data_IF_957769724411
#
_entry.id   IF_957769724411
#
_cell.length_a   1.000
_cell.length_b   1.000
_cell.length_c   1.000
_cell.angle_alpha   90.00
_cell.angle_beta   90.00
_cell.angle_gamma   90.00
#
_symmetry.space_group_name_H-M   'P 1'
#
loop_
_entity.id
_entity.type
_entity.pdbx_description
1 polymer ?
#
# COMPACT_ATOMS: atom_id res chain seq x y z
N UNK A 1 1.38 28.46 8.15
CA UNK A 1 1.68 29.72 8.26
C UNK A 1 1.17 30.44 9.00
N UNK A 2 1.61 31.58 10.57
CA UNK A 2 1.58 31.95 11.08
C UNK A 2 1.13 33.83 10.26
N UNK A 3 -0.22 34.38 9.62
CA UNK A 3 -0.20 35.10 9.33
C UNK A 3 -0.30 36.31 10.50
N UNK A 4 -0.53 36.80 11.38
CA UNK A 4 -0.35 37.49 12.30
C UNK A 4 1.26 37.71 12.39
N UNK A 5 1.93 36.94 12.47
CA UNK A 5 3.18 36.82 12.78
C UNK A 5 4.62 37.39 11.32
N UNK A 6 3.53 37.33 10.35
CA UNK A 6 4.45 37.68 8.96
C UNK A 6 3.84 39.24 8.94
N UNK A 7 2.06 39.92 9.34
CA UNK A 7 2.18 41.03 9.19
C UNK A 7 3.22 41.82 10.35
N UNK A 8 3.18 41.52 11.27
CA UNK A 8 4.22 42.06 12.45
C UNK A 8 6.09 42.50 12.15
N UNK A 9 6.27 41.35 11.46
CA UNK A 9 7.86 40.87 10.75
C UNK A 9 8.24 42.41 9.00
N UNK A 10 6.91 41.83 8.32
CA UNK A 10 6.79 42.83 7.35
C UNK A 10 5.95 44.28 7.52
N UNK A 11 5.35 44.93 8.57
CA UNK A 11 5.21 45.95 8.81
C UNK A 11 6.53 46.78 9.65
N UNK A 12 7.71 46.02 10.31
CA UNK A 12 8.75 46.84 11.18
C UNK A 12 9.66 46.20 9.79
N UNK A 13 9.88 45.64 8.84
CA UNK A 13 10.84 45.33 8.44
C UNK A 13 10.42 45.74 6.61
N UNK A 14 9.29 46.21 6.46
CA UNK A 14 9.08 46.76 4.77
C UNK A 14 9.85 48.14 4.46
N UNK A 15 10.55 48.18 3.20
CA UNK A 15 10.69 49.41 2.96
C UNK A 15 9.74 50.76 2.48
N UNK A 16 9.72 51.94 3.05
CA UNK A 16 8.77 53.07 2.81
C UNK A 16 8.54 53.23 1.42
N UNK A 17 9.85 52.71 0.37
CA UNK A 17 9.61 53.12 -0.90
C UNK A 17 10.33 51.74 -1.75
N UNK A 18 9.35 51.47 -2.84
CA UNK A 18 9.62 50.34 -3.54
C UNK A 18 10.22 50.95 -4.60
N UNK A 19 11.75 51.22 -4.55
CA UNK A 19 12.88 51.10 -5.46
C UNK A 19 13.14 50.11 -6.71
N UNK A 20 13.45 48.92 -5.68
CA UNK A 20 13.85 47.91 -6.92
C UNK A 20 12.91 46.64 -6.82
N UNK A 21 11.96 46.22 -7.74
CA UNK A 21 11.04 45.24 -7.31
C UNK A 21 11.65 43.25 -7.27
N UNK A 22 12.75 43.35 -7.34
CA UNK A 22 13.43 42.32 -7.18
C UNK A 22 14.08 42.05 -6.16
N UNK A 23 14.55 43.03 -5.64
CA UNK A 23 15.17 42.80 -3.83
C UNK A 23 13.41 42.74 -2.88
N UNK A 24 12.40 43.68 -3.58
CA UNK A 24 11.51 43.86 -2.63
C UNK A 24 11.13 42.16 -2.31
N UNK A 25 10.73 41.77 -3.80
CA UNK A 25 10.18 40.11 -3.87
C UNK A 25 10.90 39.35 -3.23
N UNK A 26 12.14 39.69 -3.21
CA UNK A 26 13.13 38.57 -2.38
C UNK A 26 13.09 38.81 -1.18
N UNK A 27 12.57 39.60 -0.25
CA UNK A 27 12.40 40.24 0.88
C UNK A 27 11.47 39.89 0.98
N UNK A 28 9.65 39.69 0.59
CA UNK A 28 8.62 39.52 0.77
C UNK A 28 9.11 37.51 0.87
N UNK A 29 9.53 37.24 -0.30
CA UNK A 29 10.50 35.53 -0.02
C UNK A 29 10.79 35.07 1.02
N UNK A 30 11.84 36.33 2.13
CA UNK A 30 12.57 35.68 3.30
C UNK A 30 11.37 35.87 4.23
N UNK A 31 10.73 36.92 4.12
CA UNK A 31 9.94 36.59 5.30
C UNK A 31 8.67 35.81 5.05
N UNK A 32 7.84 35.44 4.38
CA UNK A 32 7.07 34.24 4.08
C UNK A 32 7.92 32.31 4.48
N UNK A 33 9.11 32.30 4.09
CA UNK A 33 9.74 31.36 4.63
C UNK A 33 10.16 31.67 6.11
N UNK A 34 10.50 32.92 6.93
CA UNK A 34 10.99 32.99 8.31
C UNK A 34 9.63 32.90 9.06
N UNK A 35 8.52 32.58 8.19
CA UNK A 35 7.03 33.29 9.62
C UNK A 35 6.36 31.72 9.05
N UNK A 36 6.74 30.64 7.98
CA UNK A 36 6.26 29.67 7.47
C UNK A 36 6.93 28.26 8.30
N UNK A 37 6.50 27.92 9.32
CA UNK A 37 6.93 26.43 9.50
C UNK A 37 6.75 25.51 9.54
N UNK A 38 7.40 24.80 8.25
CA UNK A 38 7.12 23.87 7.88
C UNK A 38 6.97 22.77 8.72
N UNK A 39 5.95 22.32 9.05
CA UNK A 39 5.41 20.79 9.97
C UNK A 39 4.59 19.97 8.50
N UNK A 40 5.97 18.82 8.83
CA UNK A 40 5.53 17.71 8.30
C UNK A 40 4.43 17.41 8.78
N UNK A 41 3.13 17.13 7.91
CA UNK A 41 1.57 16.79 8.00
C UNK A 41 1.74 15.06 9.02
N UNK A 42 1.24 15.01 9.98
CA UNK A 42 1.22 14.34 10.90
C UNK A 42 0.62 13.01 10.15
N UNK A 43 1.43 12.42 10.04
CA UNK A 43 0.93 10.79 9.31
C UNK A 43 0.02 10.36 10.61
N UNK A 44 -1.34 10.53 10.02
CA UNK A 44 -2.37 9.87 10.79
C UNK A 44 -2.24 8.72 11.21
N UNK A 45 -1.26 8.13 11.82
CA UNK A 45 -1.20 7.00 11.86
C UNK A 45 -2.60 6.23 12.87
N UNK A 46 -3.44 5.20 11.64
CA UNK A 46 -4.80 5.32 12.45
C UNK A 46 -3.98 3.98 13.57
N UNK A 47 -4.70 4.19 14.79
CA UNK A 47 -4.90 3.56 16.08
C UNK A 47 -4.44 2.44 16.13
N UNK A 48 -3.84 1.76 16.26
CA UNK A 48 -2.83 0.52 15.86
C UNK A 48 -4.14 -0.77 16.91
N UNK A 49 -4.64 -1.50 16.04
CA UNK A 49 -5.62 -2.35 16.55
C UNK A 49 -4.95 -3.08 18.27
N UNK A 50 -5.64 -3.27 19.08
CA UNK A 50 -4.86 -3.63 20.44
C UNK A 50 -4.70 -4.90 20.25
N UNK A 51 -5.90 -5.97 19.75
CA UNK A 51 -6.10 -7.31 19.71
C UNK A 51 -4.73 -7.64 18.72
N UNK A 52 -4.77 -6.97 17.26
CA UNK A 52 -4.21 -7.34 16.44
C UNK A 52 -2.25 -7.48 17.36
N UNK A 53 -2.28 -6.20 18.00
CA UNK A 53 -0.90 -5.94 18.48
C UNK A 53 -0.58 -6.87 19.81
N UNK A 54 -1.61 -7.78 20.45
CA UNK A 54 -1.70 -8.65 21.61
C UNK A 54 -1.57 -10.26 20.70
N UNK A 55 -1.81 -10.47 19.73
CA UNK A 55 -1.84 -11.88 18.30
C UNK A 55 -0.37 -11.67 18.22
N UNK A 56 0.11 -10.49 17.65
CA UNK A 56 1.55 -10.77 17.00
C UNK A 56 2.16 -10.99 18.74
N UNK A 57 2.27 -10.22 19.62
CA UNK A 57 3.23 -10.16 20.66
C UNK A 57 3.25 -11.94 20.84
N UNK A 58 1.65 -13.06 21.17
CA UNK A 58 1.45 -14.02 21.64
C UNK A 58 2.12 -15.20 20.32
N UNK A 59 2.04 -14.36 19.13
CA UNK A 59 3.33 -15.37 18.18
C UNK A 59 4.47 -14.81 18.05
N UNK A 60 5.11 -13.87 18.20
CA UNK A 60 6.10 -13.88 18.46
C UNK A 60 6.91 -14.48 19.64
N UNK A 61 6.30 -14.66 20.76
CA UNK A 61 6.67 -15.28 21.91
C UNK A 61 6.77 -16.74 21.60
N UNK A 62 5.84 -17.15 20.99
CA UNK A 62 5.71 -19.20 20.62
C UNK A 62 6.87 -19.36 19.44
N UNK A 63 7.38 -18.30 18.61
CA UNK A 63 8.50 -18.47 17.55
C UNK A 63 9.12 -18.63 18.81
N UNK A 64 9.86 -17.72 19.69
CA UNK A 64 10.78 -17.74 19.97
C UNK A 64 11.00 -18.90 21.27
N UNK A 65 10.42 -18.95 21.53
CA UNK A 65 9.95 -20.83 22.58
C UNK A 65 10.19 -22.53 21.39
N UNK A 66 9.58 -21.75 20.18
CA UNK A 66 9.56 -22.86 18.99
C UNK A 66 11.04 -22.72 18.93
N UNK A 67 11.84 -22.07 18.44
CA UNK A 67 13.23 -21.56 18.23
C UNK A 67 14.39 -22.63 18.83
N UNK A 68 13.67 -22.70 20.43
CA UNK A 68 14.83 -23.10 21.25
C UNK A 68 14.25 -24.32 21.34
N UNK A 69 13.50 -24.74 21.39
CA UNK A 69 12.29 -26.07 21.02
C UNK A 69 12.53 -26.60 19.27
N UNK A 70 13.25 -27.05 18.25
CA UNK A 70 12.81 -27.10 16.73
C UNK A 70 12.00 -27.82 16.97
N UNK A 71 12.23 -29.21 17.26
CA UNK A 71 11.74 -30.57 16.90
C UNK A 71 10.42 -30.48 17.48
N UNK A 72 9.89 -29.44 18.14
CA UNK A 72 8.35 -29.53 19.09
C UNK A 72 7.06 -29.24 17.84
N UNK A 73 6.56 -30.37 17.02
CA UNK A 73 5.78 -30.45 16.07
C UNK A 73 4.56 -29.65 16.44
N UNK A 74 4.16 -29.77 18.13
CA UNK A 74 3.20 -29.32 18.85
C UNK A 74 3.23 -27.97 18.51
N UNK A 75 3.78 -26.99 19.21
CA UNK A 75 4.52 -26.04 18.92
C UNK A 75 4.08 -25.20 17.74
N UNK A 76 4.94 -26.17 16.58
CA UNK A 76 4.98 -25.76 15.21
C UNK A 76 3.23 -25.38 14.67
N UNK A 77 2.38 -26.56 14.79
CA UNK A 77 0.58 -26.35 14.66
C UNK A 77 0.35 -25.28 15.23
N UNK A 78 0.56 -25.21 16.56
CA UNK A 78 0.28 -23.69 17.18
C UNK A 78 0.50 -22.51 16.80
N UNK A 79 1.74 -22.41 16.29
CA UNK A 79 2.42 -21.31 15.63
C UNK A 79 1.04 -20.73 14.15
N UNK A 80 1.08 -22.23 13.47
CA UNK A 80 0.58 -22.01 12.23
C UNK A 80 -1.42 -21.63 12.70
N UNK A 81 -1.56 -21.83 13.49
CA UNK A 81 -3.21 -21.81 14.03
C UNK A 81 -3.18 -20.26 14.16
N UNK A 82 -2.18 -19.79 14.89
CA UNK A 82 -1.83 -18.29 15.61
C UNK A 82 -1.97 -17.76 14.10
N UNK A 83 -0.97 -18.11 12.91
CA UNK A 83 -1.16 -17.14 11.82
C UNK A 83 -2.23 -17.03 11.31
N UNK A 84 -2.92 -18.19 10.94
CA UNK A 84 -4.52 -18.27 10.50
C UNK A 84 -5.12 -17.54 10.88
N UNK A 85 -5.33 -17.32 12.34
CA UNK A 85 -6.07 -16.16 13.24
C UNK A 85 -5.96 -14.98 12.83
N UNK A 86 -4.43 -14.18 12.83
CA UNK A 86 -3.72 -13.32 12.54
C UNK A 86 -4.59 -13.10 11.46
N UNK A 87 -4.17 -13.64 10.36
CA UNK A 87 -4.55 -13.65 8.99
C UNK A 87 -6.34 -13.34 8.57
N UNK A 88 -6.73 -14.14 9.58
CA UNK A 88 -8.57 -13.61 9.59
C UNK A 88 -8.65 -12.35 10.34
N UNK A 89 -8.00 -12.43 11.20
CA UNK A 89 -8.48 -10.71 12.03
C UNK A 89 -8.08 -9.71 11.36
N UNK A 90 -6.55 -9.83 10.85
CA UNK A 90 -6.54 -8.72 9.90
C UNK A 90 -7.44 -8.72 8.16
N UNK A 91 -7.71 -9.48 7.72
CA UNK A 91 -8.61 -9.34 6.99
C UNK A 91 -10.03 -8.70 7.06
N UNK A 92 -10.32 -9.43 8.70
CA UNK A 92 -11.89 -8.74 9.08
C UNK A 92 -11.80 -7.33 9.19
N UNK A 93 -10.56 -6.68 9.87
CA UNK A 93 -10.40 -5.33 10.58
C UNK A 93 -9.81 -4.47 8.73
N UNK A 94 -9.40 -4.93 7.86
CA UNK A 94 -9.15 -4.42 6.74
C UNK A 94 -10.47 -3.96 5.70
N UNK A 95 -11.94 -4.72 5.87
CA UNK A 95 -12.64 -5.18 5.66
C UNK A 95 -13.61 -4.08 6.36
N UNK A 96 -13.63 -3.88 7.30
CA UNK A 96 -14.08 -2.79 8.21
C UNK A 96 -13.69 -1.50 8.50
N UNK A 97 -12.19 -1.62 8.26
CA UNK A 97 -11.87 -0.01 7.73
C UNK A 97 -12.06 0.23 6.31
N UNK A 98 -11.98 -0.61 5.51
CA UNK A 98 -12.17 -0.36 3.90
C UNK A 98 -14.06 0.17 4.18
N UNK A 99 -14.82 -0.09 4.92
CA UNK A 99 -16.91 0.03 4.78
C UNK A 99 -16.76 1.45 5.57
N UNK A 100 -15.74 1.93 6.67
CA UNK A 100 -15.82 3.11 7.88
C UNK A 100 -15.31 4.01 6.35
N UNK A 101 -14.07 3.70 5.91
CA UNK A 101 -13.48 4.84 4.77
C UNK A 101 -14.60 4.43 3.61
N UNK A 102 -15.37 3.93 2.97
CA UNK A 102 -16.28 4.01 2.26
C UNK A 102 -18.02 5.02 2.63
N UNK A 103 -18.14 4.52 3.62
CA UNK A 103 -18.96 5.43 4.53
C UNK A 103 -18.66 7.05 4.94
N UNK A 104 -17.41 6.98 4.99
CA UNK A 104 -17.00 8.45 5.44
C UNK A 104 -16.63 9.06 3.85
N UNK A 105 -15.99 8.50 2.58
CA UNK A 105 -16.61 9.18 1.17
C UNK A 105 -18.02 9.30 0.97
N UNK A 106 -18.97 8.55 1.42
CA UNK A 106 -19.99 8.68 0.57
C UNK A 106 -20.86 9.98 1.14
N UNK A 107 -20.36 10.68 3.00
CA UNK A 107 -21.12 11.79 3.39
C UNK A 107 -19.63 13.04 2.84
N UNK A 108 -18.80 12.77 2.35
CA UNK A 108 -17.22 14.07 2.19
C UNK A 108 -17.26 13.55 1.00
N UNK A 109 -18.04 13.14 -0.43
CA UNK A 109 -17.57 13.42 -1.68
C UNK A 109 -17.41 15.03 -2.46
N UNK A 110 -16.81 15.99 -1.65
CA UNK A 110 -16.30 16.90 -2.17
C UNK A 110 -14.88 17.17 -1.39
N UNK A 111 -14.71 16.51 -0.74
CA UNK A 111 -13.03 16.42 -0.11
C UNK A 111 -11.52 16.43 -0.48
N UNK A 112 -10.92 17.01 -0.61
CA UNK A 112 -9.67 16.93 -1.93
C UNK A 112 -8.66 15.11 -1.12
N UNK A 113 -9.10 15.10 0.29
CA UNK A 113 -8.47 13.57 0.77
C UNK A 113 -9.20 12.56 -0.34
N UNK A 114 -10.52 12.70 -0.41
CA UNK A 114 -11.26 11.52 -1.27
C UNK A 114 -10.68 11.21 -2.33
N UNK A 115 -10.65 12.67 -3.03
CA UNK A 115 -10.08 12.76 -4.57
C UNK A 115 -9.01 11.99 -4.87
N UNK A 116 -7.65 12.25 -3.54
CA UNK A 116 -6.59 11.75 -3.80
C UNK A 116 -6.87 10.47 -3.38
N UNK A 117 -7.05 9.75 -2.78
CA UNK A 117 -7.70 8.29 -2.32
C UNK A 117 -8.39 7.64 -3.87
N UNK A 118 -9.14 8.22 -4.72
CA UNK A 118 -9.62 7.19 -5.66
C UNK A 118 -8.30 7.71 -6.83
N UNK A 119 -7.40 8.61 -6.64
CA UNK A 119 -6.40 8.74 -7.56
C UNK A 119 -5.68 7.59 -7.93
N UNK A 120 -5.11 7.62 -6.34
CA UNK A 120 -4.15 6.39 -5.60
C UNK A 120 -4.63 5.14 -5.53
N UNK A 121 -5.87 4.77 -5.57
CA UNK A 121 -6.50 3.68 -5.86
C UNK A 121 -6.39 3.05 -7.69
N UNK A 122 -6.10 4.19 -8.70
CA UNK A 122 -6.59 4.19 -9.81
C UNK A 122 -4.78 3.98 -10.32
N UNK A 123 -3.91 4.36 -9.74
CA UNK A 123 -2.47 3.74 -9.95
C UNK A 123 -1.53 5.37 -10.78
N UNK A 124 -2.82 6.53 -10.32
CA UNK A 124 -2.69 7.34 -11.21
C UNK A 124 -1.54 8.56 -10.27
N UNK A 125 -0.09 8.26 -10.06
CA UNK A 125 0.91 8.80 -9.76
C UNK A 125 1.26 10.21 -10.66
N UNK A 126 0.11 10.86 -10.97
CA UNK A 126 0.42 11.32 -12.28
C UNK A 126 -0.46 13.22 -11.56
N UNK A 127 0.16 14.10 -12.24
CA UNK A 127 -0.52 15.10 -12.14
C UNK A 127 -2.18 15.48 -11.69
N UNK A 128 -2.50 16.19 -11.02
CA UNK A 128 -4.48 15.84 -10.90
C UNK A 128 -5.06 15.94 -11.96
N UNK A 129 -4.14 16.73 -13.30
CA UNK A 129 -4.83 17.20 -14.78
C UNK A 129 -4.26 15.62 -15.37
N UNK A 130 -3.38 15.14 -15.39
CA UNK A 130 -3.08 14.01 -16.15
C UNK A 130 -4.10 13.14 -15.68
N UNK A 131 -4.51 12.53 -14.61
CA UNK A 131 -5.32 11.61 -14.00
C UNK A 131 -6.68 12.02 -14.11
N UNK A 132 -7.10 13.17 -14.64
CA UNK A 132 -8.67 13.71 -14.97
C UNK A 132 -8.48 13.38 -16.30
N UNK A 133 -7.83 13.74 -17.32
CA UNK A 133 -7.89 13.37 -18.73
C UNK A 133 -7.93 11.86 -19.02
N UNK A 134 -7.01 11.37 -18.16
CA UNK A 134 -7.05 9.64 -18.24
C UNK A 134 -8.80 8.80 -17.46
N UNK A 135 -9.03 9.63 -16.48
CA UNK A 135 -10.56 9.59 -16.22
C UNK A 135 -11.46 9.97 -17.09
N UNK A 136 -11.77 10.71 -17.71
CA UNK A 136 -12.36 11.28 -18.83
C UNK A 136 -12.31 10.49 -19.92
N UNK A 137 -11.05 10.44 -20.40
CA UNK A 137 -10.83 8.85 -21.89
C UNK A 137 -11.61 7.69 -21.40
N UNK A 138 -11.23 7.30 -20.02
CA UNK A 138 -11.84 5.66 -19.83
C UNK A 138 -13.43 5.99 -20.04
N UNK A 139 -14.03 6.98 -18.85
CA UNK A 139 -15.60 7.37 -19.06
C UNK A 139 -16.22 7.25 -20.38
N UNK A 140 -15.08 8.39 -21.71
CA UNK A 140 -15.76 8.31 -22.98
C UNK A 140 -15.21 7.07 -23.61
N UNK A 141 -14.55 6.32 -23.15
CA UNK A 141 -14.19 4.97 -23.55
C UNK A 141 -15.27 3.56 -23.45
N UNK A 142 -15.95 4.09 -22.24
CA UNK A 142 -17.02 2.82 -22.08
C UNK A 142 -18.02 3.27 -22.70
N UNK A 143 -18.57 2.33 -23.72
CA UNK A 143 -19.23 2.20 -24.94
C UNK A 143 -20.98 2.28 -23.98
N UNK A 144 -21.24 2.03 -22.80
CA UNK A 144 -22.48 2.33 -22.36
C UNK A 144 -23.12 3.30 -21.91
N UNK A 145 -24.25 3.41 -21.03
CA UNK A 145 -24.86 4.69 -20.93
C UNK A 145 -24.09 4.95 -19.34
N UNK A 146 -24.39 6.02 -18.57
CA UNK A 146 -24.20 6.25 -17.09
C UNK A 146 -24.43 5.66 -16.33
N UNK A 147 -25.58 4.85 -16.68
CA UNK A 147 -27.07 4.56 -15.88
C UNK A 147 -26.34 2.73 -15.52
N UNK A 148 -25.17 2.59 -16.95
CA UNK A 148 -24.74 1.16 -17.15
C UNK A 148 -23.12 0.92 -16.11
N UNK A 149 -22.94 2.24 -15.88
CA UNK A 149 -21.89 2.03 -14.88
C UNK A 149 -22.44 2.00 -13.39
N UNK A 150 -23.57 2.39 -12.78
CA UNK A 150 -23.95 2.30 -11.86
C UNK A 150 -25.04 1.06 -11.30
N UNK A 151 -25.19 0.15 -12.62
CA UNK A 151 -26.02 -0.82 -12.19
C UNK A 151 -25.42 -2.05 -12.42
N UNK A 152 -24.39 -2.26 -12.05
CA UNK A 152 -23.37 -3.37 -11.71
C UNK A 152 -23.63 -3.81 -10.57
N UNK A 153 -23.58 -2.92 -9.61
CA UNK A 153 -23.60 -2.77 -8.05
C UNK A 153 -24.85 -3.89 -7.48
N UNK A 154 -25.68 -3.58 -8.11
CA UNK A 154 -27.21 -3.84 -7.21
C UNK A 154 -27.77 -5.39 -7.96
N UNK A 155 -27.19 -6.37 -8.76
CA UNK A 155 -27.02 -7.50 -9.04
C UNK A 155 -27.30 -8.26 -7.76
N UNK A 156 -27.80 -9.18 -6.73
CA UNK A 156 -27.73 -9.86 -5.63
C UNK A 156 -26.88 -11.34 -5.67
N UNK A 157 -27.02 -11.66 -6.90
CA UNK A 157 -26.40 -13.08 -7.61
C UNK A 157 -26.04 -13.12 -8.75
N UNK A 158 -24.73 -12.98 -9.03
CA UNK A 158 -23.61 -14.28 -8.67
C UNK A 158 -22.45 -13.81 -8.78
N UNK A 159 -21.89 -13.96 -7.23
CA UNK A 159 -20.18 -14.37 -7.22
C UNK A 159 -20.13 -15.93 -7.55
N UNK A 160 -19.62 -15.98 -8.81
CA UNK A 160 -18.96 -16.92 -8.67
C UNK A 160 -18.11 -17.94 -7.43
N UNK A 161 -18.48 -18.70 -6.80
CA UNK A 161 -18.34 -19.13 -5.72
C UNK A 161 -17.30 -20.19 -5.77
N UNK A 162 -16.56 -20.03 -6.44
CA UNK A 162 -15.62 -20.92 -6.75
C UNK A 162 -14.28 -20.03 -7.31
N UNK A 163 -14.12 -19.01 -7.13
CA UNK A 163 -12.49 -18.33 -6.83
C UNK A 163 -12.01 -18.25 -5.99
N UNK A 164 -11.89 -19.47 -5.38
CA UNK A 164 -10.91 -19.78 -4.34
C UNK A 164 -9.54 -19.66 -4.68
N UNK A 165 -8.98 -19.08 -4.40
CA UNK A 165 -7.53 -18.89 -4.75
C UNK A 165 -6.74 -19.24 -5.78
N UNK A 166 -6.58 -18.41 -6.84
CA UNK A 166 -6.12 -18.14 -8.17
C UNK A 166 -4.80 -16.52 -8.30
N UNK A 167 -4.37 -16.69 -6.52
CA UNK A 167 -3.50 -15.68 -6.50
C UNK A 167 -2.28 -15.78 -5.10
N UNK A 168 -1.72 -17.24 -5.60
CA UNK A 168 -0.76 -17.89 -4.88
C UNK A 168 0.32 -19.08 -5.53
N UNK A 169 1.24 -17.90 -6.28
CA UNK A 169 2.45 -18.33 -6.49
C UNK A 169 3.14 -19.04 -5.27
N UNK A 170 2.85 -19.36 -4.47
CA UNK A 170 3.12 -19.99 -2.87
C UNK A 170 3.21 -21.28 -3.24
N UNK A 171 2.21 -21.96 -3.65
CA UNK A 171 1.57 -23.94 -3.89
C UNK A 171 3.40 -23.89 -4.90
N UNK A 172 3.57 -23.22 -6.08
CA UNK A 172 4.37 -23.85 -6.63
C UNK A 172 5.86 -23.75 -6.24
N UNK A 173 6.19 -22.92 -5.55
CA UNK A 173 7.64 -23.23 -4.69
C UNK A 173 7.64 -23.54 -3.81
N UNK A 174 6.34 -24.08 -2.97
CA UNK A 174 6.67 -25.32 -1.87
C UNK A 174 7.17 -26.88 -2.59
N UNK A 175 7.82 -27.18 -3.84
CA UNK A 175 8.07 -28.17 -3.99
C UNK A 175 9.48 -28.16 -3.89
N UNK A 176 10.61 -27.09 -3.89
CA UNK A 176 11.50 -26.80 -3.76
C UNK A 176 12.20 -26.70 -2.29
N UNK A 177 12.62 -27.96 -1.75
CA UNK A 177 13.00 -28.04 -0.47
C UNK A 177 13.92 -27.27 0.43
N UNK A 178 14.79 -26.67 -0.26
CA UNK A 178 15.44 -25.93 -0.13
C UNK A 178 15.30 -24.19 -0.01
N UNK A 179 14.48 -23.67 -0.43
CA UNK A 179 13.82 -22.89 -0.72
C UNK A 179 13.22 -21.97 0.00
N UNK A 180 13.25 -20.77 0.00
CA UNK A 180 11.93 -19.89 0.98
C UNK A 180 11.36 -18.90 0.14
N UNK A 181 10.43 -18.53 0.38
CA UNK A 181 10.27 -17.32 0.02
C UNK A 181 9.26 -16.07 0.83
N UNK A 182 9.28 -14.72 0.24
CA UNK A 182 7.60 -14.07 0.59
C UNK A 182 7.24 -13.34 -0.75
N UNK A 183 6.01 -12.89 -0.79
CA UNK A 183 5.23 -12.41 -1.73
C UNK A 183 4.94 -11.18 -0.78
N UNK A 184 5.20 -10.07 -1.69
CA UNK A 184 4.51 -8.92 -0.95
C UNK A 184 3.83 -8.15 -2.34
N UNK A 185 2.79 -7.88 -2.40
CA UNK A 185 1.82 -6.99 -3.53
C UNK A 185 2.56 -7.59 -4.46
N UNK A 186 3.09 -6.76 -5.92
CA UNK A 186 4.22 -7.67 -7.49
C UNK A 186 5.08 -7.87 -6.92
N UNK A 187 6.15 -7.81 -5.78
CA UNK A 187 7.65 -8.40 -5.29
C UNK A 187 7.64 -9.63 -5.08
N UNK A 188 8.20 -10.63 -5.59
CA UNK A 188 8.35 -12.10 -5.25
C UNK A 188 9.59 -12.35 -4.80
N UNK A 189 10.37 -12.15 -3.30
CA UNK A 189 11.42 -12.79 -2.84
C UNK A 189 12.07 -14.26 -2.61
N UNK A 190 13.13 -14.61 -3.24
CA UNK A 190 13.57 -15.86 -3.13
C UNK A 190 14.72 -15.98 -2.02
N UNK A 191 14.97 -16.99 -1.53
CA UNK A 191 16.19 -17.06 -0.68
C UNK A 191 16.62 -18.89 -0.18
N UNK A 192 17.53 -18.78 0.08
CA UNK A 192 17.68 -20.51 0.81
C UNK A 192 19.18 -20.12 1.69
N UNK A 193 18.93 -20.57 3.06
CA UNK A 193 19.50 -20.90 3.92
C UNK A 193 20.76 -21.93 4.02
N UNK A 194 20.40 -22.82 3.70
CA UNK A 194 21.02 -24.44 3.48
C UNK A 194 21.32 -24.94 2.16
N UNK A 195 22.66 -25.58 1.90
CA UNK A 195 22.68 -26.21 0.46
C UNK A 195 24.56 -26.40 0.14
N UNK A 196 24.91 -26.91 -0.57
CA UNK A 196 26.09 -26.27 -1.46
C UNK A 196 25.83 -25.21 -2.49
N UNK A 197 27.33 -24.21 -2.71
CA UNK A 197 26.78 -23.21 -3.96
C UNK A 197 26.43 -23.76 -5.12
N UNK A 198 26.57 -25.17 -5.82
CA UNK A 198 25.80 -25.54 -6.80
C UNK A 198 24.68 -25.97 -6.58
N UNK A 199 24.32 -26.27 -5.40
CA UNK A 199 22.72 -26.75 -4.69
C UNK A 199 21.79 -25.79 -4.49
N UNK A 200 22.58 -24.46 -4.23
CA UNK A 200 22.16 -23.25 -4.07
C UNK A 200 21.83 -22.70 -5.17
N UNK A 201 22.55 -22.15 -6.63
CA UNK A 201 22.36 -22.20 -8.03
C UNK A 201 21.20 -22.88 -8.23
N UNK A 202 21.24 -24.31 -8.20
CA UNK A 202 20.08 -24.79 -9.31
C UNK A 202 18.62 -24.79 -8.42
N UNK A 203 19.07 -24.49 -7.38
CA UNK A 203 17.77 -24.04 -6.54
C UNK A 203 17.11 -22.81 -6.81
N UNK A 204 17.40 -21.80 -7.23
CA UNK A 204 17.32 -20.58 -7.21
C UNK A 204 16.68 -20.23 -8.40
N UNK A 205 17.45 -20.87 -9.77
CA UNK A 205 17.09 -21.04 -10.97
C UNK A 205 15.74 -21.79 -10.81
N UNK A 206 15.79 -22.57 -10.86
CA UNK A 206 14.55 -23.36 -10.73
C UNK A 206 13.46 -22.97 -9.68
N UNK A 207 13.80 -21.99 -8.78
CA UNK A 207 12.39 -21.48 -8.45
C UNK A 207 11.67 -20.07 -8.94
N UNK A 208 13.41 -19.63 -10.06
CA UNK A 208 12.92 -17.99 -11.17
C UNK A 208 12.32 -18.77 -11.84
N UNK A 209 12.57 -19.94 -12.83
CA UNK A 209 11.64 -20.47 -13.53
C UNK A 209 10.46 -20.88 -13.17
N UNK A 210 9.79 -21.39 -12.35
CA UNK A 210 9.12 -21.62 -11.95
C UNK A 210 7.99 -20.32 -11.64
N UNK A 211 8.43 -19.39 -11.22
CA UNK A 211 7.72 -18.08 -11.28
C UNK A 211 7.18 -17.57 -12.67
N UNK A 212 8.29 -17.15 -13.83
CA UNK A 212 8.46 -16.70 -14.79
C UNK A 212 7.07 -17.72 -15.46
N UNK A 213 7.31 -18.89 -15.33
CA UNK A 213 6.09 -19.74 -16.10
C UNK A 213 4.72 -19.36 -15.54
N UNK A 214 4.87 -19.42 -14.46
CA UNK A 214 3.01 -18.98 -13.54
C UNK A 214 2.70 -17.71 -14.43
N UNK A 215 3.84 -16.65 -14.41
CA UNK A 215 3.46 -15.45 -14.34
C UNK A 215 3.30 -15.22 -16.18
N UNK A 216 4.14 -15.92 -16.86
CA UNK A 216 3.73 -15.92 -18.24
C UNK A 216 2.12 -16.55 -18.38
N UNK A 217 1.92 -17.40 -17.87
CA UNK A 217 0.57 -18.31 -18.08
C UNK A 217 -0.37 -16.98 -17.42
N UNK A 218 -0.32 -16.11 -16.61
CA UNK A 218 -1.42 -15.15 -16.00
C UNK A 218 -1.27 -14.03 -16.99
N UNK A 219 -0.33 -13.80 -17.82
CA UNK A 219 -0.69 -12.60 -18.95
C UNK A 219 0.52 -11.73 -18.02
N UNK A 220 0.98 -11.77 -17.53
CA UNK A 220 1.91 -11.03 -16.67
C UNK A 220 3.34 -10.95 -17.84
N UNK A 221 4.12 -9.66 -17.15
CA UNK A 221 5.76 -10.09 -17.73
C UNK A 221 6.80 -9.96 -16.49
N UNK A 222 7.80 -10.53 -15.94
CA UNK A 222 8.44 -9.95 -14.86
C UNK A 222 9.73 -9.00 -15.84
N UNK A 223 9.86 -7.85 -14.57
CA UNK A 223 11.02 -6.86 -14.71
C UNK A 223 11.75 -7.37 -14.77
N UNK A 224 12.91 -7.70 -16.03
CA UNK A 224 14.34 -7.86 -15.77
C UNK A 224 15.57 -6.85 -15.00
N UNK A 225 14.90 -5.78 -14.82
CA UNK A 225 15.94 -4.89 -14.00
C UNK A 225 15.81 -5.11 -12.46
N UNK A 226 17.09 -5.69 -12.09
CA UNK A 226 17.37 -5.26 -11.00
C UNK A 226 18.96 -5.69 -10.56
#
# INVERSE_FOLDING_TARGET
MKWPKFRDVHECEAPQCIRNLKEWTASLGGHVRRTTRESKAAEETPATDSRLLHMWNAHASLLRRWQKQRYNKKLRRLIQTHCEEIEQHSAYLARQQWGKLCNGLNEQLGNKKTWHLLLHLLDLNDSKTAAWHRLKRLVHQHLGSDEDLLTWQTSPSTMPTDQRCHYHPMKLLDPIPIIRHTLYADDVTVWTTTGSDGQIGEALQRAVDTVAEYVARAGLECLVEK
#
